data_IF_107908658453
#
_entry.id   IF_107908658453
#
_cell.length_a   1.000
_cell.length_b   1.000
_cell.length_c   1.000
_cell.angle_alpha   90.00
_cell.angle_beta   90.00
_cell.angle_gamma   90.00
#
_symmetry.space_group_name_H-M   'P 1'
#
loop_
_entity.id
_entity.type
_entity.pdbx_description
1 polymer ?
#
# COMPACT_ATOMS: atom_id res chain seq x y z
N UNK A 1 -2.56 13.27 3.70
CA UNK A 1 -3.75 12.69 4.02
C UNK A 1 -3.05 11.79 5.32
N UNK A 2 -2.23 11.43 5.00
CA UNK A 2 -1.52 9.96 6.38
C UNK A 2 -1.33 11.07 7.59
N UNK A 3 -0.13 12.22 7.29
CA UNK A 3 -0.05 13.35 8.44
C UNK A 3 -1.44 13.12 9.11
N UNK A 4 -2.26 13.84 9.02
CA UNK A 4 -3.11 14.09 9.09
C UNK A 4 -4.27 12.81 10.02
N UNK A 5 -4.13 11.91 9.47
CA UNK A 5 -4.73 10.73 10.14
C UNK A 5 -3.89 10.53 10.98
N UNK A 6 -2.63 10.32 11.31
CA UNK A 6 -1.54 10.67 12.20
C UNK A 6 -2.12 11.47 13.52
N UNK A 7 -2.09 12.97 13.36
CA UNK A 7 -2.35 13.32 13.73
C UNK A 7 -4.11 13.31 14.36
N UNK A 8 -4.71 13.07 13.81
CA UNK A 8 -6.12 12.74 14.49
C UNK A 8 -6.25 11.34 15.15
N UNK A 9 -5.27 10.49 15.41
CA UNK A 9 -4.97 9.28 16.35
C UNK A 9 -4.58 9.91 17.31
N UNK A 10 -3.20 10.28 17.64
CA UNK A 10 -3.28 11.04 18.21
C UNK A 10 -4.04 11.88 19.22
N UNK A 11 -4.55 12.84 18.34
CA UNK A 11 -5.93 13.79 19.07
C UNK A 11 -6.89 12.84 20.19
N UNK A 12 -7.27 11.88 19.43
CA UNK A 12 -8.21 10.45 20.18
C UNK A 12 -7.67 9.69 20.78
N UNK A 13 -6.05 9.66 21.42
CA UNK A 13 -5.66 9.10 22.20
C UNK A 13 -5.18 7.20 21.67
N UNK A 14 -5.73 7.09 20.61
CA UNK A 14 -6.00 6.04 19.96
C UNK A 14 -4.78 4.90 20.39
N UNK A 15 -4.78 3.61 21.21
CA UNK A 15 -3.23 2.80 21.10
C UNK A 15 -3.27 1.87 19.76
N UNK A 16 -2.12 1.07 19.03
CA UNK A 16 -1.83 0.75 18.32
C UNK A 16 -3.38 -0.59 17.86
N UNK A 17 -3.61 -1.39 19.08
CA UNK A 17 -4.69 -2.09 18.88
C UNK A 17 -6.02 -2.01 18.31
N UNK A 18 -5.94 -0.74 18.09
CA UNK A 18 -7.58 0.06 18.01
C UNK A 18 -7.66 0.53 16.52
N UNK A 19 -6.39 0.37 15.98
CA UNK A 19 -6.35 0.80 13.89
C UNK A 19 -4.99 0.55 13.74
N UNK A 20 -5.48 0.35 11.83
CA UNK A 20 -4.01 -0.38 11.54
C UNK A 20 -4.16 0.58 10.15
N UNK A 21 -2.89 0.63 9.68
CA UNK A 21 -2.51 1.07 8.01
C UNK A 21 -2.63 0.20 6.97
N UNK A 22 -3.63 -0.07 5.83
CA UNK A 22 -3.66 -0.46 5.17
C UNK A 22 -3.18 -0.14 4.16
N UNK A 23 -1.71 -0.65 3.02
CA UNK A 23 -1.25 -0.55 2.00
C UNK A 23 -0.96 -1.44 0.96
N UNK A 24 -0.98 -0.87 -0.17
CA UNK A 24 -0.93 -1.59 -1.55
C UNK A 24 0.78 -2.25 -1.64
N UNK A 25 1.20 -3.31 -2.08
CA UNK A 25 2.16 -3.72 -1.82
C UNK A 25 3.02 -3.22 -2.79
N UNK A 26 4.40 -2.59 -2.78
CA UNK A 26 4.88 -1.95 -4.21
C UNK A 26 4.85 -0.69 -4.16
N UNK A 27 3.70 -0.11 -3.32
CA UNK A 27 3.38 1.65 -3.15
C UNK A 27 4.12 2.40 -1.74
N UNK A 28 5.15 3.13 -2.09
CA UNK A 28 5.49 3.87 -1.14
C UNK A 28 6.16 3.04 0.47
N UNK A 29 7.25 1.94 -0.69
CA UNK A 29 7.77 1.04 0.35
C UNK A 29 8.42 1.36 1.49
N UNK A 30 8.75 3.06 1.18
CA UNK A 30 10.00 4.01 2.31
C UNK A 30 8.74 4.33 3.48
N UNK A 31 7.60 4.37 2.88
CA UNK A 31 6.57 4.76 3.78
C UNK A 31 5.94 3.47 4.86
N UNK A 32 6.31 2.49 4.52
CA UNK A 32 5.22 1.27 4.99
C UNK A 32 6.57 0.84 5.52
N UNK A 33 7.74 1.03 5.36
CA UNK A 33 9.07 0.80 6.58
C UNK A 33 9.11 1.62 7.75
N UNK A 34 8.81 3.13 7.65
CA UNK A 34 8.67 3.67 8.59
C UNK A 34 7.58 3.48 8.97
N UNK A 35 6.56 3.42 8.93
CA UNK A 35 5.29 3.23 9.89
C UNK A 35 5.18 1.96 10.89
N UNK A 36 5.87 0.76 10.21
CA UNK A 36 6.99 -0.43 11.19
C UNK A 36 7.73 0.44 12.17
N UNK A 37 8.40 0.65 11.47
CA UNK A 37 9.36 1.41 12.53
C UNK A 37 8.88 2.66 13.93
N UNK A 38 7.79 2.86 13.71
CA UNK A 38 6.82 3.83 14.50
C UNK A 38 6.02 2.88 15.28
N UNK A 39 5.72 1.69 15.13
CA UNK A 39 5.54 0.78 15.96
C UNK A 39 4.05 0.81 15.42
N UNK A 40 3.64 1.48 14.19
CA UNK A 40 1.83 1.09 14.14
C UNK A 40 1.88 -0.39 13.11
N UNK A 41 0.57 -0.73 13.78
CA UNK A 41 0.21 -2.16 12.65
C UNK A 41 -0.07 -1.61 11.43
N UNK A 42 0.81 -2.58 10.47
CA UNK A 42 0.57 -2.42 9.11
C UNK A 42 -0.06 -3.64 8.55
N UNK A 43 -0.91 -3.44 7.54
CA UNK A 43 -1.51 -4.59 6.68
C UNK A 43 -1.11 -4.22 5.17
N UNK A 44 -0.51 -4.79 4.28
CA UNK A 44 -0.05 -5.30 3.05
C UNK A 44 -0.81 -5.68 2.53
N UNK A 45 -1.48 -5.24 1.52
CA UNK A 45 -2.30 -6.25 0.20
C UNK A 45 -1.13 -6.74 -0.89
N UNK A 46 -0.68 -8.17 -0.84
CA UNK A 46 -0.26 -8.40 -1.93
C UNK A 46 -0.74 -8.90 -3.24
N UNK A 47 -1.04 -8.28 -4.15
CA UNK A 47 -2.14 -9.12 -5.57
C UNK A 47 -0.70 -10.25 -6.10
N UNK A 48 -1.05 -11.36 -5.65
CA UNK A 48 -0.27 -12.75 -6.64
C UNK A 48 -0.92 -13.50 -7.28
N UNK A 49 -0.12 -14.25 -8.16
CA UNK A 49 -0.31 -14.75 -9.46
C UNK A 49 0.23 -14.29 -10.62
N UNK A 50 0.50 -15.00 -11.95
CA UNK A 50 0.12 -14.22 -13.46
C UNK A 50 -0.33 -13.58 -13.99
N UNK A 51 -1.63 -13.82 -13.60
CA UNK A 51 -3.10 -13.64 -14.47
C UNK A 51 -3.31 -12.24 -13.70
N UNK A 52 -2.95 -12.00 -12.37
CA UNK A 52 -4.08 -10.49 -11.77
C UNK A 52 -3.66 -9.39 -12.86
N UNK A 53 -2.88 -9.05 -13.83
CA UNK A 53 -2.68 -8.09 -14.63
C UNK A 53 -4.12 -7.42 -15.54
N UNK A 54 -4.32 -9.01 -16.08
CA UNK A 54 -5.35 -8.69 -17.10
C UNK A 54 -7.10 -8.27 -16.05
N UNK A 55 -7.16 -9.15 -15.25
CA UNK A 55 -8.20 -8.80 -13.72
C UNK A 55 -8.26 -7.46 -13.34
N UNK A 56 -7.60 -7.07 -13.26
CA UNK A 56 -7.02 -6.02 -12.18
C UNK A 56 -7.06 -5.09 -13.22
N UNK A 57 -6.33 -5.02 -14.33
CA UNK A 57 -7.13 -3.91 -15.29
C UNK A 57 -8.31 -3.64 -15.33
N UNK A 58 -8.93 -4.54 -15.69
CA UNK A 58 -10.51 -4.33 -16.22
C UNK A 58 -11.53 -3.76 -15.54
N UNK A 59 -10.50 -3.88 -14.01
CA UNK A 59 -11.20 -3.42 -12.37
C UNK A 59 -11.21 -2.07 -12.64
N UNK A 60 -9.70 -1.55 -13.26
CA UNK A 60 -8.63 -0.63 -12.70
C UNK A 60 -9.17 0.59 -14.07
N UNK A 61 -9.79 0.49 -15.20
CA UNK A 61 -10.09 1.28 -16.34
C UNK A 61 -10.94 2.01 -16.06
N UNK A 62 -11.84 1.90 -14.94
CA UNK A 62 -12.84 2.93 -14.26
C UNK A 62 -12.57 3.77 -13.71
N UNK A 63 -10.77 4.25 -12.88
CA UNK A 63 -10.44 5.06 -12.69
C UNK A 63 -8.53 5.42 -12.99
N UNK A 64 -8.56 5.67 -13.99
CA UNK A 64 -7.13 5.44 -14.28
C UNK A 64 -6.14 6.25 -13.57
N UNK A 65 -6.33 7.12 -13.26
CA UNK A 65 -5.48 8.26 -12.54
C UNK A 65 -4.23 7.81 -11.65
N UNK A 66 -4.96 7.02 -10.75
CA UNK A 66 -3.78 6.32 -9.53
C UNK A 66 -3.15 5.13 -9.78
N UNK A 67 -3.73 4.08 -10.97
CA UNK A 67 -3.36 2.67 -11.22
C UNK A 67 -2.26 2.74 -12.17
N UNK A 68 -2.16 3.47 -12.83
CA UNK A 68 -1.34 3.06 -13.76
C UNK A 68 0.61 3.40 -12.65
N UNK A 69 0.89 4.40 -11.28
CA UNK A 69 1.66 4.46 -10.75
C UNK A 69 1.88 2.51 -9.70
N UNK A 70 0.45 2.35 -9.24
CA UNK A 70 0.40 1.03 -8.85
C UNK A 70 1.00 0.10 -9.28
N UNK A 71 0.78 -0.29 -10.39
CA UNK A 71 0.88 -0.96 -11.56
C UNK A 71 2.40 -1.12 -12.18
N UNK A 72 2.69 0.03 -12.32
CA UNK A 72 4.24 0.27 -12.74
C UNK A 72 5.32 -0.34 -11.66
N UNK A 73 4.97 0.30 -10.12
CA UNK A 73 5.57 0.06 -8.98
C UNK A 73 5.51 -1.82 -9.00
N UNK A 74 4.75 -2.21 -9.19
CA UNK A 74 4.04 -3.98 -8.96
C UNK A 74 4.94 -4.20 -10.19
N UNK A 75 5.29 -3.96 -11.63
CA UNK A 75 5.88 -4.63 -12.49
C UNK A 75 7.43 -4.52 -12.48
N UNK A 76 7.80 -3.32 -11.54
CA UNK A 76 9.51 -3.20 -11.93
C UNK A 76 9.73 -4.32 -10.46
N UNK A 77 8.86 -4.49 -9.70
CA UNK A 77 9.32 -5.28 -8.57
C UNK A 77 9.17 -6.75 -8.91
N UNK A 78 8.35 -7.26 -9.54
CA UNK A 78 8.36 -8.27 -10.02
C UNK A 78 9.63 -8.70 -11.20
N UNK A 79 10.03 -8.05 -11.80
CA UNK A 79 11.39 -8.16 -12.48
C UNK A 79 12.00 -8.11 -11.81
N UNK A 80 12.40 -7.27 -10.40
CA UNK A 80 14.08 -7.34 -9.44
C UNK A 80 14.19 -8.32 -8.61
N UNK A 81 12.92 -9.38 -8.26
CA UNK A 81 12.59 -10.46 -7.63
C UNK A 81 13.21 -11.63 -8.14
N UNK A 82 13.68 -11.59 -9.05
CA UNK A 82 14.23 -12.61 -10.60
C UNK A 82 15.78 -12.85 -10.56
N UNK A 83 16.44 -11.76 -9.93
CA UNK A 83 18.02 -11.73 -9.24
C UNK A 83 18.33 -12.38 -7.54
#
# INVERSE_FOLDING_TARGET
MLDHARGLLRQRGLTPDRYEFQMIYGVRRDLQLQLREQGHPLRVYVPFGTEWCPYFMRRLAERPANCWFVLRSLAAESLRGRG
#
